data_IF_391179991074
#
_entry.id   IF_391179991074
#
_cell.length_a   1.000
_cell.length_b   1.000
_cell.length_c   1.000
_cell.angle_alpha   90.00
_cell.angle_beta   90.00
_cell.angle_gamma   90.00
#
_symmetry.space_group_name_H-M   'P 1'
#
loop_
_entity.id
_entity.type
_entity.pdbx_description
1 polymer ?
#
# COMPACT_ATOMS: atom_id res chain seq x y z
N UNK A 1 28.65 19.00 11.55
CA UNK A 1 27.60 17.13 12.10
C UNK A 1 26.71 17.28 12.02
N UNK A 2 25.87 18.28 12.57
CA UNK A 2 24.21 18.11 11.83
C UNK A 2 23.49 18.66 10.83
N UNK A 3 24.51 18.63 10.09
CA UNK A 3 24.13 18.81 8.30
C UNK A 3 24.53 17.70 7.29
N UNK A 4 24.67 16.61 8.21
CA UNK A 4 24.92 15.18 7.32
C UNK A 4 23.91 14.42 7.69
N UNK A 5 23.15 14.71 8.87
CA UNK A 5 21.61 14.19 8.70
C UNK A 5 20.21 14.62 8.50
N UNK A 6 20.60 16.09 7.98
CA UNK A 6 19.84 16.81 7.10
C UNK A 6 19.54 16.17 5.18
N UNK A 7 20.69 15.58 4.89
CA UNK A 7 20.24 14.94 3.58
C UNK A 7 19.40 13.49 3.69
N UNK A 8 19.21 13.01 4.47
CA UNK A 8 18.29 12.08 4.86
C UNK A 8 17.03 12.04 4.45
N UNK A 9 16.43 13.10 5.32
CA UNK A 9 15.12 13.73 5.00
C UNK A 9 14.63 14.41 3.85
N UNK A 10 15.58 14.78 3.23
CA UNK A 10 15.29 16.00 1.78
C UNK A 10 14.61 15.21 0.78
N UNK A 11 15.65 14.17 0.73
CA UNK A 11 14.78 13.00 -0.40
C UNK A 11 13.88 12.02 -0.15
N UNK A 12 12.78 12.54 0.94
CA UNK A 12 11.78 11.43 1.20
C UNK A 12 10.21 11.88 0.68
N UNK A 13 10.84 13.35 -0.65
CA UNK A 13 9.38 13.62 -0.97
C UNK A 13 10.00 14.19 -2.59
N UNK A 14 9.77 12.52 -2.93
CA UNK A 14 9.65 12.49 -4.74
C UNK A 14 8.89 11.23 -4.86
N UNK A 15 7.98 10.31 -4.62
CA UNK A 15 7.38 9.56 -4.75
C UNK A 15 7.05 9.55 -6.47
N UNK A 16 7.32 9.04 -7.26
CA UNK A 16 7.36 8.82 -8.78
C UNK A 16 6.06 9.26 -9.16
N UNK A 17 5.67 10.63 -9.61
CA UNK A 17 5.06 11.06 -10.68
C UNK A 17 4.14 10.46 -11.15
N UNK A 18 2.75 9.67 -11.02
CA UNK A 18 1.70 9.86 -12.11
C UNK A 18 1.47 10.89 -13.21
N UNK A 19 2.76 11.79 -12.98
CA UNK A 19 2.37 13.13 -13.72
C UNK A 19 3.11 12.59 -15.11
N UNK A 20 3.24 11.92 -15.73
CA UNK A 20 3.62 11.77 -17.42
C UNK A 20 2.89 10.95 -17.94
N UNK A 21 2.00 9.94 -17.92
CA UNK A 21 0.89 9.76 -18.76
C UNK A 21 0.03 10.47 -19.76
N UNK A 22 -0.77 11.04 -18.29
CA UNK A 22 -1.65 11.87 -19.20
C UNK A 22 -1.31 13.11 -19.90
N UNK A 23 -0.74 13.87 -19.15
CA UNK A 23 0.29 14.93 -19.24
C UNK A 23 1.05 14.39 -20.45
N UNK A 24 1.72 13.61 -20.92
CA UNK A 24 2.22 13.56 -22.19
C UNK A 24 0.86 13.19 -23.43
N UNK A 25 -0.33 12.57 -22.96
CA UNK A 25 -1.53 12.26 -24.01
C UNK A 25 -2.09 13.99 -24.39
N UNK A 26 -2.15 14.56 -22.62
CA UNK A 26 -2.78 15.74 -23.38
C UNK A 26 -1.42 16.69 -23.75
N UNK A 27 -0.65 16.71 -23.98
CA UNK A 27 0.36 17.89 -24.76
C UNK A 27 0.54 16.79 -26.03
N UNK A 28 0.34 15.28 -26.21
CA UNK A 28 -0.04 15.23 -27.59
C UNK A 28 -1.55 15.82 -28.59
N UNK A 29 -2.18 15.68 -27.49
CA UNK A 29 -3.45 16.04 -28.19
C UNK A 29 -3.41 17.45 -28.15
N UNK A 30 -2.41 18.43 -27.77
CA UNK A 30 -2.58 20.35 -27.46
C UNK A 30 -1.77 20.41 -29.07
N UNK A 31 -0.60 19.47 -29.43
CA UNK A 31 0.02 19.38 -30.35
C UNK A 31 -0.93 19.28 -31.89
N UNK A 32 -1.44 18.07 -31.80
CA UNK A 32 -2.66 17.75 -33.31
C UNK A 32 -3.49 18.98 -33.60
N UNK A 33 -4.17 19.44 -32.35
CA UNK A 33 -5.06 20.54 -32.53
C UNK A 33 -4.35 21.74 -32.79
N UNK A 34 -3.24 22.40 -32.07
CA UNK A 34 -2.48 23.38 -32.54
C UNK A 34 -2.06 23.26 -34.12
N UNK A 35 -1.79 22.00 -34.76
CA UNK A 35 -1.51 21.78 -35.89
C UNK A 35 -2.88 21.85 -37.05
N UNK A 36 -3.81 21.51 -36.40
CA UNK A 36 -5.36 21.53 -37.20
C UNK A 36 -5.40 23.09 -37.56
N UNK A 37 -4.92 24.10 -36.63
CA UNK A 37 -5.46 25.58 -36.94
C UNK A 37 -3.98 26.36 -37.16
N UNK A 38 -3.47 25.50 -38.02
CA UNK A 38 -2.22 25.78 -39.13
C UNK A 38 -1.22 26.58 -38.40
N UNK A 39 -0.87 26.94 -36.87
CA UNK A 39 0.13 27.55 -37.00
C UNK A 39 1.68 26.98 -36.43
N UNK A 40 1.98 26.10 -37.01
CA UNK A 40 3.27 25.36 -36.99
C UNK A 40 3.71 24.61 -38.62
N UNK A 41 5.04 24.78 -39.02
CA UNK A 41 5.27 24.12 -39.45
C UNK A 41 5.77 22.10 -39.54
N UNK A 42 5.22 21.48 -40.76
CA UNK A 42 5.58 19.73 -40.47
C UNK A 42 6.65 19.26 -39.60
N UNK A 43 7.24 19.72 -40.15
CA UNK A 43 8.86 19.27 -39.38
C UNK A 43 8.96 19.81 -37.85
N UNK A 44 8.67 21.03 -37.68
CA UNK A 44 8.66 21.52 -36.21
C UNK A 44 7.56 20.23 -35.51
N UNK A 45 6.45 20.26 -35.99
CA UNK A 45 5.50 19.66 -35.01
C UNK A 45 6.07 17.85 -34.76
N UNK A 46 6.44 17.26 -36.53
CA UNK A 46 7.29 16.21 -35.98
C UNK A 46 8.60 15.85 -34.93
N UNK A 47 9.22 16.99 -34.82
CA UNK A 47 10.41 17.17 -34.01
C UNK A 47 9.58 17.48 -32.16
N UNK A 48 8.44 18.11 -31.42
CA UNK A 48 7.61 18.35 -30.94
C UNK A 48 7.01 16.93 -30.16
N UNK A 49 6.66 16.19 -31.63
CA UNK A 49 6.10 14.75 -31.27
C UNK A 49 7.10 13.76 -30.57
N UNK A 50 7.96 13.62 -31.54
CA UNK A 50 9.31 12.89 -30.93
C UNK A 50 9.86 13.08 -29.74
N UNK A 51 9.79 14.46 -29.46
CA UNK A 51 10.79 14.49 -27.96
C UNK A 51 10.14 13.40 -26.82
N UNK A 52 8.56 13.24 -27.25
CA UNK A 52 7.60 12.60 -25.85
C UNK A 52 7.71 10.88 -26.13
N UNK A 53 8.40 10.01 -25.21
CA UNK A 53 8.52 9.15 -24.96
C UNK A 53 7.73 8.02 -26.01
N UNK A 54 8.22 6.82 -26.81
CA UNK A 54 7.51 6.14 -28.12
C UNK A 54 6.17 5.70 -27.36
N UNK A 55 6.40 4.98 -26.48
CA UNK A 55 5.03 3.96 -25.86
C UNK A 55 3.78 5.58 -26.00
N UNK A 56 3.75 6.64 -25.53
CA UNK A 56 2.86 7.30 -25.54
C UNK A 56 2.64 8.11 -26.75
N UNK A 57 3.49 8.31 -27.60
CA UNK A 57 3.26 8.65 -29.18
C UNK A 57 2.16 7.34 -29.33
N UNK A 58 2.57 5.99 -29.78
CA UNK A 58 1.65 5.08 -30.05
C UNK A 58 0.36 4.85 -29.68
N UNK A 59 0.02 4.72 -27.73
CA UNK A 59 -1.03 5.05 -27.73
C UNK A 59 -1.94 6.23 -28.00
N UNK A 60 -1.46 7.45 -28.55
CA UNK A 60 -1.93 8.79 -28.68
C UNK A 60 -2.55 8.28 -30.10
N UNK A 61 -1.60 7.81 -31.18
CA UNK A 61 -1.88 7.37 -32.16
C UNK A 61 -3.00 6.41 -32.31
N UNK A 62 -2.57 5.51 -31.62
CA UNK A 62 -4.00 4.34 -31.37
C UNK A 62 -5.63 5.11 -31.33
N UNK A 63 -5.63 6.35 -30.47
CA UNK A 63 -6.77 7.06 -30.34
C UNK A 63 -7.05 8.07 -31.72
N UNK A 64 -6.45 8.31 -32.71
CA UNK A 64 -6.63 8.74 -33.66
C UNK A 64 -6.82 7.76 -34.56
N UNK A 65 -6.54 6.48 -34.81
CA UNK A 65 -6.80 5.63 -35.73
C UNK A 65 -8.03 4.80 -35.32
N UNK A 66 -8.62 5.06 -34.11
CA UNK A 66 -9.27 4.32 -33.13
C UNK A 66 -9.86 2.56 -33.20
N UNK A 67 -8.10 2.43 -32.92
CA UNK A 67 -7.47 1.45 -32.68
C UNK A 67 -8.21 0.57 -31.86
N UNK A 68 -8.43 -1.00 -31.75
CA UNK A 68 -9.04 -1.99 -30.46
C UNK A 68 -8.06 -2.08 -29.54
N UNK A 69 -7.87 -2.53 -28.46
CA UNK A 69 -7.22 -2.72 -27.39
C UNK A 69 -6.19 -4.01 -28.17
N UNK A 70 -6.75 -5.14 -28.48
CA UNK A 70 -5.91 -5.87 -29.58
C UNK A 70 -4.79 -5.52 -30.74
N UNK A 71 -5.24 -4.81 -31.36
CA UNK A 71 -4.27 -3.51 -32.13
C UNK A 71 -3.29 -3.04 -31.73
N UNK A 72 -3.73 -2.12 -30.60
CA UNK A 72 -2.67 -1.26 -29.98
C UNK A 72 -1.58 -1.91 -29.16
N UNK A 73 -2.18 -2.94 -28.18
CA UNK A 73 -1.23 -3.86 -27.47
C UNK A 73 0.05 -4.82 -28.25
N UNK A 74 -0.85 -5.08 -30.01
CA UNK A 74 0.16 -5.13 -30.89
C UNK A 74 1.30 -3.99 -31.37
N UNK A 75 0.55 -3.38 -31.50
CA UNK A 75 1.48 -2.16 -31.94
C UNK A 75 2.80 -1.93 -31.12
N UNK A 76 2.26 -1.76 -29.53
CA UNK A 76 3.26 -1.81 -28.05
C UNK A 76 4.16 -2.84 -28.56
N UNK A 77 4.25 -4.29 -28.73
CA UNK A 77 4.65 -5.26 -28.82
C UNK A 77 6.51 -5.05 -29.90
N UNK A 78 5.43 -5.11 -30.93
CA UNK A 78 6.10 -4.54 -32.25
C UNK A 78 7.07 -3.88 -31.80
N UNK A 79 7.25 -2.53 -30.47
CA UNK A 79 8.59 -1.67 -30.73
C UNK A 79 8.81 -2.38 -29.54
N UNK A 80 8.73 -3.40 -28.39
CA UNK A 80 9.01 -3.41 -27.52
C UNK A 80 8.44 -2.64 -26.43
N UNK A 81 7.81 -2.06 -26.37
CA UNK A 81 6.67 -0.98 -25.53
C UNK A 81 5.55 -2.29 -24.69
N UNK A 82 5.89 -2.59 -22.65
CA UNK A 82 5.43 -2.83 -22.74
C UNK A 82 3.50 -2.78 -23.06
N UNK A 83 2.57 -3.68 -23.14
CA UNK A 83 1.69 -3.99 -22.91
C UNK A 83 0.92 -3.01 -22.08
N UNK A 84 -0.46 -2.09 -22.29
CA UNK A 84 -1.17 -1.57 -21.53
C UNK A 84 -1.89 -2.84 -20.68
N UNK A 85 -1.28 -2.48 -18.70
CA UNK A 85 -1.85 -3.46 -18.29
C UNK A 85 -2.89 -2.91 -16.99
N UNK A 86 -3.40 -3.06 -16.20
CA UNK A 86 -4.53 -2.56 -15.47
C UNK A 86 -3.60 -1.96 -14.19
N UNK A 87 -2.55 -1.45 -14.19
CA UNK A 87 -1.89 -1.04 -13.04
C UNK A 87 -1.51 0.64 -12.29
N UNK A 88 -2.44 1.15 -12.87
CA UNK A 88 -3.30 2.45 -12.31
C UNK A 88 -3.89 2.73 -13.36
N UNK A 89 -4.86 3.80 -12.51
CA UNK A 89 -5.76 4.64 -13.05
C UNK A 89 -5.99 4.84 -14.65
N UNK A 90 -4.86 5.70 -14.83
CA UNK A 90 -4.56 5.95 -15.88
C UNK A 90 -4.73 4.82 -17.34
N UNK A 91 -3.99 3.87 -16.60
CA UNK A 91 -3.78 2.16 -17.96
C UNK A 91 -4.54 1.85 -17.98
N UNK A 92 -5.89 1.42 -16.66
CA UNK A 92 -7.09 0.74 -16.57
C UNK A 92 -7.93 1.94 -17.56
N UNK A 93 -7.88 2.79 -17.56
CA UNK A 93 -8.83 3.89 -18.07
C UNK A 93 -8.78 3.74 -19.47
N UNK A 94 -6.98 3.61 -20.11
CA UNK A 94 -7.03 3.43 -21.35
C UNK A 94 -7.27 1.99 -22.04
N UNK A 95 -7.14 0.86 -20.99
CA UNK A 95 -8.04 -0.25 -21.49
C UNK A 95 -9.10 -0.37 -22.30
N UNK A 96 -9.98 0.26 -21.07
CA UNK A 96 -11.62 0.40 -21.14
C UNK A 96 -11.46 1.59 -22.41
N UNK A 97 -10.93 2.54 -23.00
CA UNK A 97 -11.32 3.20 -24.06
C UNK A 97 -10.80 2.36 -25.03
N UNK A 98 -9.96 1.44 -25.40
CA UNK A 98 -9.90 0.76 -26.55
C UNK A 98 -10.55 -0.39 -26.55
N UNK A 99 -11.09 -0.62 -25.70
CA UNK A 99 -12.55 -1.68 -25.56
C UNK A 99 -13.61 -0.84 -26.16
N UNK A 100 -13.53 -0.07 -25.77
CA UNK A 100 -15.27 0.56 -26.18
C UNK A 100 -14.95 1.89 -27.01
N UNK A 101 -13.90 1.51 -27.84
CA UNK A 101 -13.31 1.95 -29.45
C UNK A 101 -13.63 3.99 -28.70
N UNK A 102 -13.37 4.54 -27.38
CA UNK A 102 -13.77 5.60 -26.94
C UNK A 102 -12.46 7.14 -27.73
N UNK A 103 -12.93 7.70 -28.46
CA UNK A 103 -12.26 9.13 -28.58
C UNK A 103 -11.56 9.58 -27.59
N UNK A 104 -10.26 10.22 -27.93
CA UNK A 104 -9.46 11.02 -26.54
C UNK A 104 -10.23 11.67 -26.04
N UNK A 105 -11.42 12.98 -26.11
CA UNK A 105 -12.12 13.53 -25.60
C UNK A 105 -13.17 12.88 -24.76
N UNK A 106 -13.56 12.25 -24.99
CA UNK A 106 -14.49 11.14 -24.50
C UNK A 106 -13.73 10.35 -22.95
N UNK A 107 -12.90 9.76 -23.15
CA UNK A 107 -11.94 9.45 -22.22
C UNK A 107 -11.71 10.60 -21.43
N UNK A 108 -10.63 11.14 -21.81
CA UNK A 108 -10.51 12.63 -20.71
C UNK A 108 -11.63 12.90 -20.13
N UNK A 109 -12.64 13.27 -20.50
CA UNK A 109 -14.04 13.51 -19.86
C UNK A 109 -14.42 12.67 -18.53
N UNK A 110 -14.14 11.70 -18.92
CA UNK A 110 -14.37 10.23 -17.82
C UNK A 110 -13.34 10.30 -16.69
N UNK A 111 -11.95 10.60 -16.86
CA UNK A 111 -10.60 11.16 -16.01
C UNK A 111 -11.20 11.92 -15.40
N UNK A 112 -11.15 13.21 -15.91
CA UNK A 112 -12.07 14.47 -15.02
C UNK A 112 -13.02 13.83 -14.19
N UNK A 113 -13.92 13.51 -14.39
CA UNK A 113 -15.13 12.80 -13.60
C UNK A 113 -14.11 12.06 -12.17
N UNK A 114 -14.02 10.81 -12.68
CA UNK A 114 -12.97 9.99 -11.43
C UNK A 114 -11.60 11.22 -10.46
N UNK A 115 -11.38 11.87 -11.07
CA UNK A 115 -10.42 12.74 -10.58
C UNK A 115 -10.71 13.61 -9.56
N UNK A 116 -12.08 14.24 -9.66
CA UNK A 116 -12.91 15.03 -9.20
C UNK A 116 -13.85 14.64 -7.85
N UNK A 117 -13.88 13.37 -8.36
CA UNK A 117 -13.99 12.19 -7.34
C UNK A 117 -12.99 12.22 -6.11
N UNK A 118 -11.80 11.72 -6.60
CA UNK A 118 -10.52 11.50 -6.08
C UNK A 118 -10.04 13.10 -5.28
N UNK A 119 -10.44 13.90 -5.80
CA UNK A 119 -9.86 14.90 -5.06
C UNK A 119 -10.87 15.50 -4.15
N UNK A 120 -12.55 14.76 -3.91
CA UNK A 120 -13.45 14.89 -3.32
C UNK A 120 -12.98 14.33 -1.79
N UNK A 121 -12.50 13.67 -1.77
CA UNK A 121 -12.07 12.82 -0.34
C UNK A 121 -13.15 11.54 -0.04
N UNK A 122 -14.63 11.63 -1.07
CA UNK A 122 -15.44 10.56 -0.80
C UNK A 122 -15.08 9.23 -0.94
N UNK A 123 -14.35 8.95 -1.33
CA UNK A 123 -13.91 7.53 -0.95
C UNK A 123 -13.37 7.19 0.46
N UNK A 124 -13.14 8.30 1.14
CA UNK A 124 -11.86 7.64 2.52
C UNK A 124 -12.82 7.12 3.92
N UNK A 125 -14.24 7.18 3.49
CA UNK A 125 -15.09 6.23 4.55
C UNK A 125 -15.32 4.73 4.83
N UNK A 126 -14.44 4.08 4.02
CA UNK A 126 -14.90 2.56 3.98
C UNK A 126 -14.28 1.76 4.90
N UNK A 127 -13.50 2.24 5.41
CA UNK A 127 -12.68 1.43 6.70
C UNK A 127 -12.95 2.30 8.17
N UNK A 128 -13.43 3.54 8.00
CA UNK A 128 -13.54 4.17 9.03
C UNK A 128 -14.75 4.53 9.07
N UNK A 129 -16.16 4.02 8.81
CA UNK A 129 -16.97 4.77 9.12
C UNK A 129 -17.46 4.12 10.39
N UNK A 130 -16.81 4.71 11.14
CA UNK A 130 -17.60 4.76 13.10
C UNK A 130 -18.69 6.16 13.10
N UNK A 131 -19.79 5.71 13.12
CA UNK A 131 -20.93 6.37 13.36
C UNK A 131 -20.31 7.16 14.79
N UNK A 132 -20.22 8.70 14.51
CA UNK A 132 -19.96 9.65 15.60
C UNK A 132 -18.31 10.27 15.64
N UNK A 133 -17.58 9.99 14.74
CA UNK A 133 -16.16 10.73 15.39
C UNK A 133 -15.38 10.35 16.62
N UNK A 134 -15.76 8.96 16.76
CA UNK A 134 -14.71 8.59 17.96
C UNK A 134 -13.85 7.92 17.84
N UNK A 135 -12.62 8.29 17.42
CA UNK A 135 -11.55 7.98 16.99
C UNK A 135 -10.76 6.28 17.72
N UNK A 136 -11.80 5.47 18.71
CA UNK A 136 -11.53 4.97 19.70
C UNK A 136 -11.17 3.50 19.80
N UNK A 137 -11.66 2.68 18.66
CA UNK A 137 -11.26 1.36 18.07
C UNK A 137 -11.89 1.20 16.47
N UNK A 138 -11.62 0.03 16.06
CA UNK A 138 -11.75 -0.16 15.05
C UNK A 138 -12.41 -2.06 15.03
N UNK A 139 -13.18 -2.42 14.24
CA UNK A 139 -13.53 -4.42 14.76
C UNK A 139 -12.63 -4.83 14.07
N UNK A 140 -12.27 -5.93 14.67
CA UNK A 140 -11.17 -6.45 14.05
C UNK A 140 -11.73 -7.42 12.99
N UNK A 141 -13.16 -7.96 12.77
CA UNK A 141 -13.62 -8.46 11.81
C UNK A 141 -13.56 -7.35 10.72
N UNK A 142 -13.35 -6.40 10.80
CA UNK A 142 -13.35 -5.29 9.39
C UNK A 142 -12.07 -5.35 9.14
N UNK A 143 -10.88 -5.77 9.59
CA UNK A 143 -9.55 -5.91 9.40
C UNK A 143 -9.61 -6.98 8.36
N UNK A 144 -10.30 -8.59 9.29
CA UNK A 144 -10.35 -9.56 8.45
C UNK A 144 -10.59 -10.12 6.69
N UNK A 145 -11.72 -9.33 7.37
CA UNK A 145 -12.65 -8.82 5.81
C UNK A 145 -11.68 -8.23 4.62
N UNK A 146 -11.19 -6.56 5.19
CA UNK A 146 -10.43 -6.13 4.25
C UNK A 146 -8.95 -7.52 3.63
N UNK A 147 -8.45 -7.76 4.44
CA UNK A 147 -7.47 -8.79 4.21
C UNK A 147 -7.82 -9.72 3.54
N UNK A 148 -9.13 -10.55 3.44
CA UNK A 148 -9.57 -11.95 2.92
C UNK A 148 -9.58 -10.70 1.48
N UNK A 149 -10.93 -10.01 1.52
CA UNK A 149 -11.06 -9.39 0.14
C UNK A 149 -10.04 -9.44 -0.98
N UNK A 150 -8.79 -8.88 -0.36
CA UNK A 150 -7.76 -8.42 -0.69
C UNK A 150 -6.53 -9.77 -1.18
N UNK A 151 -7.49 -10.65 -0.55
CA UNK A 151 -6.32 -11.95 -1.26
C UNK A 151 -6.87 -12.85 -1.71
N UNK A 152 -6.02 -13.84 -2.62
CA UNK A 152 -6.13 -15.18 -3.25
C UNK A 152 -5.48 -16.11 -2.19
N UNK A 153 -7.00 -17.55 -2.31
CA UNK A 153 -6.73 -18.08 -1.29
C UNK A 153 -6.06 -19.26 -1.92
N UNK A 154 -4.96 -20.10 -1.35
CA UNK A 154 -4.25 -21.38 -1.93
C UNK A 154 -3.93 -22.20 -0.84
N UNK A 155 -4.94 -23.37 -0.24
CA UNK A 155 -4.37 -24.31 0.57
C UNK A 155 -4.67 -23.82 2.10
N UNK A 156 -5.63 -22.80 2.06
CA UNK A 156 -5.61 -21.89 3.46
C UNK A 156 -4.87 -20.94 3.62
N UNK A 157 -3.95 -20.56 2.67
CA UNK A 157 -3.34 -19.62 2.87
C UNK A 157 -3.59 -18.18 1.91
N UNK A 158 -3.56 -17.08 2.71
CA UNK A 158 -3.54 -15.92 2.11
C UNK A 158 -2.34 -15.30 1.04
N UNK A 159 -2.50 -15.07 -0.05
CA UNK A 159 -1.72 -14.42 -1.12
C UNK A 159 -2.23 -13.14 -1.72
N UNK A 160 -1.34 -12.07 -1.88
CA UNK A 160 -1.53 -11.13 -2.27
C UNK A 160 -2.27 -11.45 -3.54
N UNK A 161 -3.46 -10.82 -4.12
CA UNK A 161 -4.19 -10.97 -5.19
C UNK A 161 -3.88 -9.62 -5.81
N UNK A 162 -2.98 -9.99 -7.17
CA UNK A 162 -2.85 -8.90 -8.11
C UNK A 162 -4.04 -8.62 -8.63
N UNK A 163 -4.74 -8.05 -7.82
CA UNK A 163 -6.15 -6.98 -8.39
C UNK A 163 -5.84 -6.20 -9.40
N UNK A 164 -5.25 -5.84 -10.31
CA UNK A 164 -4.19 -5.42 -11.72
C UNK A 164 -5.30 -6.39 -12.66
N UNK A 165 -5.17 -7.97 -12.10
CA UNK A 165 -5.70 -8.88 -12.92
C UNK A 165 -7.33 -9.14 -13.01
N UNK A 166 -7.82 -8.99 -11.87
CA UNK A 166 -9.33 -8.44 -11.49
C UNK A 166 -9.95 -7.64 -12.19
N UNK A 167 -9.13 -6.18 -12.16
CA UNK A 167 -10.11 -4.98 -12.96
C UNK A 167 -9.70 -5.19 -14.15
N UNK A 168 -9.18 -5.75 -14.87
CA UNK A 168 -9.11 -6.13 -16.57
C UNK A 168 -10.08 -7.12 -16.77
N UNK A 169 -10.49 -8.05 -16.14
CA UNK A 169 -11.49 -8.55 -16.67
C UNK A 169 -13.02 -8.36 -15.86
N UNK A 170 -12.63 -7.26 -15.20
CA UNK A 170 -14.08 -6.33 -15.04
C UNK A 170 -14.96 -5.57 -15.87
N UNK A 171 -13.43 -4.82 -16.28
CA UNK A 171 -13.56 -3.60 -16.88
C UNK A 171 -14.06 -4.34 -18.66
N UNK A 172 -13.59 -5.69 -18.88
CA UNK A 172 -14.49 -6.16 -20.19
C UNK A 172 -15.93 -6.50 -20.23
N UNK A 173 -16.16 -6.19 -18.95
CA UNK A 173 -17.64 -6.64 -18.55
C UNK A 173 -18.85 -5.32 -18.56
N UNK A 174 -17.94 -4.43 -18.12
CA UNK A 174 -19.07 -3.02 -18.02
C UNK A 174 -19.35 -2.61 -19.42
N UNK A 175 -20.90 -2.35 -18.97
CA UNK A 175 -21.74 -1.87 -20.76
C UNK A 175 -21.20 -0.44 -21.23
N UNK A 176 -21.75 0.22 -20.20
CA UNK A 176 -21.81 1.92 -20.05
C UNK A 176 -21.17 2.44 -19.94
N UNK A 177 -21.05 4.04 -19.99
CA UNK A 177 -19.50 4.90 -19.38
C UNK A 177 -19.90 5.20 -17.97
N UNK A 178 -21.10 5.46 -17.76
CA UNK A 178 -21.52 5.57 -16.31
C UNK A 178 -21.46 4.36 -15.45
N UNK A 179 -21.06 3.22 -15.79
CA UNK A 179 -20.69 2.00 -14.94
C UNK A 179 -19.53 2.21 -14.90
N UNK A 180 -18.82 2.31 -16.17
CA UNK A 180 -17.31 2.79 -15.82
C UNK A 180 -16.83 3.62 -14.68
N UNK A 181 -17.33 4.69 -14.70
CA UNK A 181 -17.41 5.74 -13.87
C UNK A 181 -17.74 5.67 -12.45
N UNK A 182 -18.67 5.00 -12.26
CA UNK A 182 -18.72 4.52 -11.06
C UNK A 182 -17.76 3.56 -10.54
N UNK A 183 -17.60 1.98 -11.42
CA UNK A 183 -17.00 1.23 -10.95
C UNK A 183 -15.32 1.80 -10.87
N UNK A 184 -15.04 2.51 -11.29
CA UNK A 184 -13.40 3.55 -11.17
C UNK A 184 -13.57 4.06 -9.88
N UNK A 185 -14.86 4.73 -9.58
CA UNK A 185 -14.23 5.55 -8.53
C UNK A 185 -14.85 4.81 -6.98
N UNK A 186 -15.80 2.99 -7.05
CA UNK A 186 -15.59 2.23 -6.22
C UNK A 186 -14.05 1.89 -6.27
N UNK A 187 -13.55 1.47 -6.85
CA UNK A 187 -11.98 0.89 -6.99
C UNK A 187 -10.85 2.03 -7.06
N UNK A 188 -11.25 3.20 -6.55
CA UNK A 188 -10.21 4.31 -7.33
C UNK A 188 -8.92 4.00 -6.32
N UNK A 189 -9.41 3.74 -4.74
CA UNK A 189 -8.47 2.89 -3.78
C UNK A 189 -7.22 2.35 -4.32
N UNK A 190 -7.39 1.01 -5.23
CA UNK A 190 -6.57 0.36 -5.92
C UNK A 190 -6.00 0.56 -6.35
N UNK A 191 -6.05 1.90 -7.45
CA UNK A 191 -5.11 2.63 -8.13
C UNK A 191 -4.07 3.56 -7.38
N UNK A 192 -4.17 4.02 -6.37
CA UNK A 192 -3.57 4.93 -5.72
C UNK A 192 -1.58 4.18 -5.55
N UNK A 193 -1.23 4.54 -6.45
CA UNK A 193 0.02 5.02 -6.29
C UNK A 193 0.80 4.53 -4.84
N UNK A 194 1.20 3.32 -4.92
CA UNK A 194 1.98 2.66 -3.45
C UNK A 194 1.24 3.36 -2.12
N UNK A 195 -0.03 3.25 -2.24
CA UNK A 195 -1.07 3.34 -0.79
C UNK A 195 -1.87 2.42 -0.36
N UNK A 196 -2.32 1.76 -1.35
CA UNK A 196 -3.38 0.81 -1.31
C UNK A 196 -3.04 -0.72 -0.56
N UNK A 197 -1.65 -0.89 -1.46
CA UNK A 197 -0.83 -1.99 -1.80
C UNK A 197 -0.28 -2.50 -0.58
N UNK A 198 0.54 -0.69 -0.04
CA UNK A 198 1.16 -0.87 1.37
C UNK A 198 0.20 -1.38 2.44
N UNK A 199 -0.92 -0.53 2.33
CA UNK A 199 -1.87 -0.91 3.59
C UNK A 199 -2.21 -1.87 3.35
N UNK A 200 -2.73 -2.76 2.68
CA UNK A 200 -2.65 -3.95 2.51
C UNK A 200 -1.93 -4.91 3.15
N UNK A 201 -0.46 -4.71 2.81
CA UNK A 201 0.23 -5.72 3.30
C UNK A 201 0.72 -5.42 4.58
N UNK A 202 0.71 -3.93 5.05
CA UNK A 202 1.09 -3.39 6.74
C UNK A 202 -0.49 -4.54 7.62
N UNK A 203 -1.72 -4.85 7.10
CA UNK A 203 -2.90 -5.08 7.36
C UNK A 203 -2.54 -6.58 7.51
N UNK A 204 -2.40 -7.17 6.18
CA UNK A 204 -1.30 -8.37 5.80
C UNK A 204 -0.90 -9.00 7.26
N UNK A 205 0.43 -8.17 7.44
CA UNK A 205 1.37 -8.95 8.37
C UNK A 205 1.22 -8.67 9.56
N UNK A 206 0.07 -7.14 9.99
CA UNK A 206 -0.56 -7.03 11.22
C UNK A 206 -1.39 -8.54 11.90
N UNK A 207 -2.19 -8.75 10.87
CA UNK A 207 -2.84 -9.88 11.10
C UNK A 207 -2.54 -11.31 11.50
N UNK A 208 -1.19 -11.64 10.59
CA UNK A 208 -0.70 -12.67 11.35
C UNK A 208 0.26 -12.77 12.45
N UNK A 209 0.39 -11.13 12.80
CA UNK A 209 1.08 -11.13 14.03
C UNK A 209 -0.47 -11.13 15.49
N UNK A 210 -1.09 -10.42 15.19
CA UNK A 210 -2.08 -11.10 15.76
C UNK A 210 -2.95 -12.36 15.96
N UNK A 211 -2.79 -13.00 15.50
CA UNK A 211 -3.29 -14.29 15.09
C UNK A 211 -2.65 -14.92 15.85
N UNK A 212 -1.17 -14.74 15.86
CA UNK A 212 -0.34 -15.76 16.48
C UNK A 212 -0.16 -14.95 17.59
N UNK A 213 -0.32 -14.09 18.42
CA UNK A 213 -0.29 -13.62 19.65
C UNK A 213 -2.24 -14.42 20.43
N UNK A 214 -3.21 -13.89 19.58
CA UNK A 214 -4.23 -15.15 20.06
C UNK A 214 -3.80 -16.27 19.67
N UNK A 215 -3.52 -16.78 19.22
CA UNK A 215 -2.80 -18.16 19.26
C UNK A 215 -2.28 -18.74 20.64
N UNK A 216 -0.97 -17.66 21.07
CA UNK A 216 -0.67 -17.79 22.46
C UNK A 216 -1.32 -17.52 23.66
N UNK A 217 -2.26 -16.25 23.16
CA UNK A 217 -3.05 -16.26 24.40
C UNK A 217 -3.96 -17.39 24.55
N UNK A 218 -4.31 -17.83 23.58
CA UNK A 218 -5.27 -18.96 24.02
C UNK A 218 -5.20 -20.22 24.37
N UNK A 219 -3.86 -20.86 23.89
CA UNK A 219 -2.52 -21.73 24.26
C UNK A 219 -2.22 -21.57 25.84
N UNK A 220 -1.96 -20.33 26.54
CA UNK A 220 -2.09 -20.03 27.37
C UNK A 220 -2.67 -20.35 28.91
N UNK A 221 -3.58 -21.02 28.63
CA UNK A 221 -4.68 -21.15 29.57
C UNK A 221 -4.36 -22.11 30.70
N UNK A 222 -3.23 -22.78 30.57
CA UNK A 222 -2.59 -23.75 31.89
C UNK A 222 -1.75 -22.46 32.55
N UNK A 223 -0.94 -21.44 32.22
CA UNK A 223 0.07 -20.77 32.84
C UNK A 223 -0.82 -19.00 32.76
N UNK A 224 -1.17 -19.03 33.93
CA UNK A 224 -2.25 -17.85 34.35
C UNK A 224 -1.32 -16.69 34.36
N UNK A 225 -0.11 -16.71 34.84
CA UNK A 225 0.80 -15.69 34.95
C UNK A 225 1.57 -15.31 32.79
N UNK A 226 1.42 -16.15 32.37
CA UNK A 226 1.90 -15.96 31.10
C UNK A 226 0.71 -15.42 30.48
N UNK A 227 -0.50 -16.04 30.57
CA UNK A 227 -1.79 -15.38 30.07
C UNK A 227 -2.16 -13.49 30.22
N UNK A 228 -2.00 -13.40 31.64
CA UNK A 228 -1.56 -11.82 31.93
C UNK A 228 -0.39 -10.93 30.93
N UNK A 229 0.49 -11.80 30.81
CA UNK A 229 1.40 -10.90 29.68
C UNK A 229 1.15 -10.81 28.37
N UNK A 230 0.41 -11.78 27.77
CA UNK A 230 0.07 -11.66 26.10
C UNK A 230 -0.81 -11.24 26.47
N UNK A 231 -1.67 -11.21 26.90
CA UNK A 231 -3.26 -9.99 26.89
C UNK A 231 -2.85 -8.39 26.77
N UNK A 232 -1.73 -8.06 27.53
CA UNK A 232 -1.14 -7.09 27.34
C UNK A 232 -0.35 -6.21 26.07
N UNK A 233 -0.04 -7.56 25.20
CA UNK A 233 0.40 -7.40 23.85
C UNK A 233 -0.25 -7.54 23.22
N UNK A 234 -1.73 -7.43 23.51
CA UNK A 234 -2.59 -7.58 22.14
C UNK A 234 -3.12 -6.53 22.22
N UNK A 235 -3.02 -5.38 20.72
CA UNK A 235 -3.95 -3.98 21.07
C UNK A 235 -5.43 -3.92 20.63
N UNK A 236 -6.05 -4.99 21.53
CA UNK A 236 -7.92 -5.26 20.92
C UNK A 236 -8.29 -4.69 22.41
N UNK A 237 -8.93 -3.64 22.67
CA UNK A 237 -9.84 -2.69 22.95
C UNK A 237 -10.67 -3.17 23.96
N UNK A 238 -11.19 -4.16 23.59
CA UNK A 238 -12.84 -4.99 24.45
C UNK A 238 -12.04 -6.28 25.41
N UNK A 239 -10.79 -6.49 25.00
CA UNK A 239 -10.01 -7.71 25.85
C UNK A 239 -9.17 -6.78 27.01
N UNK A 240 -8.43 -6.43 25.97
CA UNK A 240 -7.24 -5.04 26.94
C UNK A 240 -7.88 -4.54 28.28
N UNK A 241 -9.25 -4.26 28.22
CA UNK A 241 -9.64 -3.20 29.35
C UNK A 241 -10.33 -4.49 30.05
N UNK A 242 -10.16 -5.52 30.32
CA UNK A 242 -10.88 -6.57 31.07
C UNK A 242 -10.13 -6.94 32.38
N UNK A 243 -10.54 -6.80 33.37
CA UNK A 243 -9.59 -7.43 34.55
C UNK A 243 -8.79 -8.68 34.37
N UNK A 244 -7.29 -8.16 34.72
CA UNK A 244 -6.46 -9.45 34.64
C UNK A 244 -6.71 -10.42 35.78
N UNK A 245 -7.13 -10.50 36.24
CA UNK A 245 -8.04 -11.87 37.40
C UNK A 245 -9.34 -12.40 36.46
N UNK A 246 -9.57 -11.79 35.65
CA UNK A 246 -10.95 -12.17 34.49
C UNK A 246 -10.29 -12.82 33.44
N UNK A 247 -9.19 -12.79 33.30
CA UNK A 247 -8.38 -13.11 31.47
C UNK A 247 -7.79 -14.43 32.20
N UNK A 248 -7.41 -14.68 33.67
CA UNK A 248 -6.86 -16.06 34.42
C UNK A 248 -7.94 -16.78 34.28
N UNK A 249 -9.09 -16.90 34.20
CA UNK A 249 -10.40 -17.31 34.19
C UNK A 249 -11.12 -18.22 33.25
N UNK A 250 -11.58 -17.55 32.07
CA UNK A 250 -12.12 -17.45 30.97
C UNK A 250 -12.08 -18.81 30.50
N UNK A 251 -13.00 -18.79 29.95
CA UNK A 251 -12.99 -20.49 28.79
C UNK A 251 -12.40 -20.00 27.88
N UNK A 252 -12.59 -21.03 27.41
CA UNK A 252 -11.85 -20.84 25.17
C UNK A 252 -12.92 -20.53 24.65
N UNK A 253 -14.18 -20.30 24.89
CA UNK A 253 -15.58 -20.08 24.59
C UNK A 253 -16.01 -18.67 24.94
N UNK A 254 -15.91 -17.88 26.32
CA UNK A 254 -15.72 -17.02 26.13
C UNK A 254 -14.50 -16.03 25.96
N UNK A 255 -13.48 -16.58 25.04
CA UNK A 255 -12.65 -16.12 25.03
C UNK A 255 -12.96 -15.65 22.96
N UNK A 256 -13.93 -17.09 22.60
CA UNK A 256 -13.97 -16.36 21.44
C UNK A 256 -14.97 -15.41 21.22
N UNK A 257 -16.12 -15.38 21.83
CA UNK A 257 -17.12 -14.41 22.16
C UNK A 257 -16.54 -12.76 21.94
N UNK A 258 -15.23 -13.00 23.01
CA UNK A 258 -14.54 -11.60 23.04
C UNK A 258 -14.22 -11.23 21.80
N UNK A 259 -13.59 -12.14 21.03
CA UNK A 259 -12.97 -11.45 19.80
C UNK A 259 -13.32 -11.55 18.65
N UNK A 260 -14.75 -12.16 18.25
CA UNK A 260 -15.86 -11.96 17.73
C UNK A 260 -16.53 -10.15 17.45
N UNK A 261 -16.15 -9.66 18.86
CA UNK A 261 -16.47 -8.35 19.24
C UNK A 261 -15.84 -7.50 19.56
N UNK A 262 -14.41 -7.91 19.27
CA UNK A 262 -12.74 -7.40 18.86
C UNK A 262 -12.71 -6.21 18.00
N UNK A 263 -12.37 -4.99 19.36
CA UNK A 263 -11.80 -3.92 18.24
C UNK A 263 -10.62 -3.34 18.64
N UNK A 264 -9.53 -3.04 17.38
CA UNK A 264 -8.62 -2.89 17.62
C UNK A 264 -8.08 -1.61 18.37
N UNK A 265 -7.30 -1.03 18.91
CA UNK A 265 -7.12 -0.05 20.04
C UNK A 265 -5.66 0.66 19.20
N UNK A 266 -5.77 1.94 18.64
CA UNK A 266 -4.89 2.46 17.93
C UNK A 266 -3.48 2.67 18.76
N UNK A 267 -3.91 3.36 19.98
CA UNK A 267 -3.05 3.38 20.99
C UNK A 267 -2.42 2.37 21.62
N UNK A 268 -2.88 1.39 21.80
CA UNK A 268 -2.14 0.28 22.12
C UNK A 268 -1.24 -0.11 21.17
N UNK A 269 -1.42 -0.16 20.07
CA UNK A 269 -1.02 -0.67 18.60
C UNK A 269 0.42 0.47 18.67
N UNK A 270 -0.06 1.35 18.86
CA UNK A 270 1.11 2.97 18.95
C UNK A 270 2.42 2.62 20.04
N UNK A 271 1.68 1.77 21.22
CA UNK A 271 2.96 1.90 22.21
C UNK A 271 3.24 0.67 22.13
N UNK A 272 2.86 -0.34 21.46
CA UNK A 272 4.06 -1.15 20.41
C UNK A 272 4.76 -1.18 19.89
N UNK A 273 4.34 -0.34 18.61
CA UNK A 273 5.59 0.10 18.05
C UNK A 273 6.24 0.96 18.49
N UNK A 274 5.75 1.81 19.20
CA UNK A 274 6.96 2.86 19.80
C UNK A 274 7.94 1.81 20.30
N UNK A 275 7.46 0.51 21.35
CA UNK A 275 8.39 0.30 21.93
C UNK A 275 9.37 -0.60 21.05
N UNK A 276 8.93 -0.19 19.63
CA UNK A 276 9.78 -1.32 18.99
C UNK A 276 10.85 -0.55 17.85
N UNK A 277 10.07 0.97 17.90
CA UNK A 277 10.62 1.98 17.26
C UNK A 277 11.27 2.87 18.00
N UNK A 278 10.88 3.42 19.14
CA UNK A 278 11.91 4.01 19.77
C UNK A 278 13.22 3.67 20.29
N UNK A 279 13.61 2.26 19.63
CA UNK A 279 15.15 1.55 19.35
C UNK A 279 15.51 2.22 18.26
N UNK A 280 15.11 2.38 16.61
CA UNK A 280 14.88 2.49 16.47
C UNK A 280 15.61 3.54 15.11
N UNK A 281 14.86 4.53 15.73
CA UNK A 281 13.85 5.78 14.86
C UNK A 281 14.28 7.10 16.00
N UNK A 282 15.03 7.00 17.09
CA UNK A 282 14.82 8.11 18.09
C UNK A 282 16.66 8.51 17.70
N UNK A 283 16.79 9.54 16.33
CA UNK A 283 17.32 10.51 16.22
C UNK A 283 17.02 12.07 15.47
N UNK A 284 15.49 11.96 15.00
CA UNK A 284 14.43 12.81 14.09
C UNK A 284 13.68 12.61 13.39
N UNK A 285 12.70 11.51 14.12
CA UNK A 285 11.37 11.14 13.56
C UNK A 285 10.26 12.09 13.51
N UNK A 286 9.55 12.01 12.79
CA UNK A 286 7.95 12.62 13.10
C UNK A 286 7.28 12.51 14.53
N UNK A 287 7.93 11.76 15.21
CA UNK A 287 7.45 11.13 16.49
C UNK A 287 8.00 12.72 17.60
N UNK A 288 8.85 13.47 16.91
CA UNK A 288 9.24 14.64 17.73
C UNK A 288 8.47 15.96 17.97
N UNK A 289 7.49 15.85 16.68
CA UNK A 289 6.91 16.77 16.50
C UNK A 289 5.73 17.10 17.52
N UNK A 290 5.91 18.02 18.44
CA UNK A 290 4.54 18.11 19.40
C UNK A 290 3.05 18.55 18.28
N UNK A 291 2.87 18.33 17.22
CA UNK A 291 1.39 18.67 16.65
C UNK A 291 1.36 17.13 15.79
N UNK A 292 2.33 16.08 16.22
CA UNK A 292 2.13 14.17 15.78
C UNK A 292 1.22 14.11 17.13
N UNK A 293 -0.32 14.48 16.45
CA UNK A 293 -1.31 13.91 17.35
C UNK A 293 -1.10 12.26 17.86
N UNK A 294 -0.98 12.42 18.99
CA UNK A 294 -0.55 10.52 19.22
C UNK A 294 -1.49 9.56 19.09
N UNK A 295 -2.92 10.08 18.38
CA UNK A 295 -4.11 9.07 18.37
C UNK A 295 -4.43 8.53 16.82
N UNK A 296 -3.53 8.70 15.96
CA UNK A 296 -3.96 8.47 14.54
C UNK A 296 -2.84 7.55 13.47
N UNK A 297 -1.71 7.09 14.33
CA UNK A 297 -1.35 6.19 13.16
C UNK A 297 -1.85 5.09 12.52
N UNK A 298 -2.48 4.20 12.84
CA UNK A 298 -2.88 2.89 12.16
C UNK A 298 -4.29 3.66 11.71
N UNK A 299 -4.70 4.52 12.24
CA UNK A 299 -6.23 5.05 11.62
C UNK A 299 -6.02 5.86 10.38
N UNK A 300 -4.82 6.79 10.52
CA UNK A 300 -4.17 7.39 8.98
C UNK A 300 -3.91 6.08 8.00
N UNK A 301 -3.29 4.93 8.22
CA UNK A 301 -3.09 3.99 7.53
C UNK A 301 -4.37 3.36 7.04
N UNK A 302 -5.42 3.15 7.70
CA UNK A 302 -6.73 2.68 7.33
C UNK A 302 -7.63 3.56 6.68
N UNK A 303 -7.61 4.85 6.99
CA UNK A 303 -8.16 6.13 6.31
C UNK A 303 -8.14 6.30 4.54
N UNK A 304 -6.74 6.32 5.06
CA UNK A 304 -6.00 6.86 3.11
C UNK A 304 -4.66 7.04 2.89
N UNK A 305 -3.82 7.33 4.39
CA UNK A 305 -2.80 8.55 4.12
C UNK A 305 -1.50 7.70 3.70
N UNK A 306 -0.87 8.68 3.13
CA UNK A 306 0.46 8.08 2.33
C UNK A 306 1.50 7.22 3.69
N UNK A 307 1.66 6.19 3.40
CA UNK A 307 3.10 5.33 3.52
C UNK A 307 3.83 5.44 3.24
N UNK A 308 5.14 6.11 4.07
CA UNK A 308 6.34 6.27 3.39
C UNK A 308 7.01 4.64 3.12
N UNK A 309 7.84 4.35 2.57
CA UNK A 309 8.96 3.34 1.92
C UNK A 309 9.37 2.63 3.36
N UNK A 310 10.02 3.65 4.27
CA UNK A 310 10.99 2.91 5.56
C UNK A 310 9.71 2.92 6.20
N UNK A 311 8.79 3.35 6.51
CA UNK A 311 7.47 2.92 7.25
C UNK A 311 7.28 1.70 7.16
N UNK A 312 6.71 1.72 5.68
CA UNK A 312 5.88 0.18 5.25
C UNK A 312 6.98 -0.85 5.32
N UNK A 313 8.24 -0.71 5.32
CA UNK A 313 9.45 -1.88 5.68
C UNK A 313 9.94 -2.23 6.85
N UNK A 314 9.86 -1.28 7.93
CA UNK A 314 9.72 -1.02 9.38
C UNK A 314 8.45 -1.82 10.21
N UNK A 315 7.29 -1.61 9.40
CA UNK A 315 5.75 -2.27 9.72
C UNK A 315 5.87 -3.66 9.43
N UNK A 316 6.35 -3.96 8.30
CA UNK A 316 6.39 -5.40 8.03
C UNK A 316 7.10 -6.14 8.69
N UNK A 317 8.32 -5.80 8.87
CA UNK A 317 9.86 -5.86 9.60
C UNK A 317 9.12 -6.81 10.75
N UNK A 318 8.60 -5.44 11.35
CA UNK A 318 8.29 -6.04 13.09
C UNK A 318 7.21 -7.12 12.86
N UNK A 319 5.94 -6.64 12.47
CA UNK A 319 4.87 -8.01 12.08
C UNK A 319 5.42 -9.28 11.97
N UNK A 320 6.18 -9.03 10.80
CA UNK A 320 6.90 -10.72 10.35
C UNK A 320 7.43 -11.48 10.65
N UNK A 321 8.90 -10.43 11.76
CA UNK A 321 9.34 -10.96 13.15
C UNK A 321 8.69 -11.73 14.05
N UNK A 322 7.69 -11.24 14.11
CA UNK A 322 6.90 -11.13 15.67
C UNK A 322 5.96 -12.58 15.48
N UNK A 323 5.43 -12.89 14.37
CA UNK A 323 4.21 -13.65 13.64
C UNK A 323 4.72 -15.20 12.92
N UNK A 324 4.14 -15.75 13.79
CA UNK A 324 4.14 -17.37 13.36
C UNK A 324 3.30 -17.03 11.70
N UNK A 325 4.34 -17.48 10.57
CA UNK A 325 3.67 -17.31 9.14
C UNK A 325 3.34 -18.51 8.79
N UNK A 326 1.98 -18.64 7.88
CA UNK A 326 1.55 -20.04 7.40
C UNK A 326 2.39 -20.89 6.78
N UNK A 327 3.12 -20.08 5.81
CA UNK A 327 3.42 -20.77 4.63
C UNK A 327 4.96 -20.18 4.26
N UNK A 328 6.36 -20.84 3.81
CA UNK A 328 6.89 -20.48 3.68
C UNK A 328 7.33 -18.87 2.65
N UNK A 329 6.42 -18.91 1.74
CA UNK A 329 7.04 -18.19 0.90
C UNK A 329 6.30 -16.15 1.44
N UNK A 330 5.91 -16.60 2.63
CA UNK A 330 5.40 -15.75 3.28
C UNK A 330 6.80 -15.37 4.18
N UNK A 331 7.48 -15.98 4.45
CA UNK A 331 8.16 -15.83 5.17
C UNK A 331 9.30 -14.53 4.77
N UNK A 332 9.66 -13.28 5.84
CA UNK A 332 10.03 -12.18 4.96
C UNK A 332 11.89 -12.46 4.96
N UNK A 333 12.59 -12.47 3.18
CA UNK A 333 13.41 -12.13 2.53
C UNK A 333 14.11 -10.97 2.25
N UNK A 334 15.12 -11.07 1.74
CA UNK A 334 15.26 -10.05 0.55
C UNK A 334 14.74 -10.03 -0.51
N UNK A 335 14.73 -11.22 -1.36
CA UNK A 335 13.40 -11.25 -1.97
C UNK A 335 12.33 -11.30 -1.87
N UNK A 336 11.63 -11.39 -0.86
CA UNK A 336 9.94 -11.14 -0.49
C UNK A 336 9.63 -9.88 -0.45
N UNK A 337 11.02 -8.95 0.51
CA UNK A 337 10.89 -7.69 0.82
C UNK A 337 10.84 -7.40 -0.72
N UNK A 338 11.42 -7.56 -1.81
CA UNK A 338 11.57 -6.55 -3.18
C UNK A 338 10.45 -6.82 -4.07
N UNK A 339 9.82 -8.29 -3.68
CA UNK A 339 8.32 -8.75 -4.37
C UNK A 339 7.35 -7.38 -3.83
N UNK A 340 7.66 -7.06 -2.28
CA UNK A 340 6.57 -5.98 -2.13
C UNK A 340 6.85 -4.98 -2.28
N UNK A 341 8.05 -4.46 -2.24
CA UNK A 341 8.30 -2.56 -2.41
C UNK A 341 8.03 -2.53 -4.06
N UNK A 342 8.29 -3.65 -4.81
CA UNK A 342 7.80 -3.76 -6.42
C UNK A 342 6.56 -3.39 -6.56
N UNK A 343 5.71 -4.35 -5.76
CA UNK A 343 3.76 -4.67 -6.11
C UNK A 343 3.25 -2.96 -5.40
N UNK A 344 4.28 -2.22 -4.26
CA UNK A 344 3.96 -1.44 -3.80
C UNK A 344 4.31 0.09 -4.69
N UNK A 345 4.84 -0.20 -6.00
CA UNK A 345 5.71 1.20 -6.51
C UNK A 345 7.00 1.66 -6.21
N UNK A 346 7.66 1.12 -4.77
CA UNK A 346 8.54 1.72 -4.31
C UNK A 346 9.71 1.01 -4.62
N UNK A 347 11.05 1.39 -4.55
CA UNK A 347 12.54 1.28 -5.27
C UNK A 347 12.51 0.18 -4.02
N UNK A 348 13.65 -1.02 -4.77
CA UNK A 348 13.95 -2.18 -4.09
C UNK A 348 14.62 -1.96 -3.42
N UNK A 349 15.11 -3.02 -2.36
CA UNK A 349 16.22 -2.59 -1.37
C UNK A 349 17.71 -2.55 -2.05
N UNK A 350 18.02 -1.45 -1.57
CA UNK A 350 19.81 -1.29 -2.09
C UNK A 350 20.96 -1.94 -1.61
N UNK A 351 21.62 -3.37 -2.39
CA UNK A 351 22.35 -3.97 -1.86
C UNK A 351 23.74 -3.00 -1.89
N UNK A 352 24.15 -1.92 -2.41
CA UNK A 352 25.38 -0.95 -2.79
C UNK A 352 25.03 0.19 -1.67
N UNK A 353 24.14 0.21 -0.45
CA UNK A 353 23.84 1.24 0.02
C UNK A 353 24.82 1.30 1.23
N UNK A 354 25.11 2.48 2.17
CA UNK A 354 25.92 2.93 2.95
C UNK A 354 26.03 1.54 3.56
N UNK A 355 26.61 1.72 4.82
CA UNK A 355 26.66 0.69 6.17
C UNK A 355 25.32 0.70 7.02
N UNK A 356 25.19 2.28 7.28
CA UNK A 356 24.68 3.21 8.09
C UNK A 356 22.92 3.32 7.50
N UNK A 357 22.87 2.80 6.29
CA UNK A 357 21.86 3.01 5.38
C UNK A 357 20.50 2.11 6.36
N UNK A 358 19.22 2.53 6.07
CA UNK A 358 17.84 1.73 6.17
C UNK A 358 17.93 0.05 5.68
N UNK A 359 18.84 0.58 4.35
CA UNK A 359 18.22 -0.65 3.47
C UNK A 359 19.93 -1.72 3.89
N UNK A 360 20.78 -1.01 4.37
CA UNK A 360 21.74 -1.90 4.79
C UNK A 360 21.69 -2.76 5.82
N UNK A 361 20.53 -1.83 6.55
CA UNK A 361 20.13 -2.52 8.21
C UNK A 361 19.28 -3.70 7.70
N UNK A 362 17.99 -3.74 6.68
CA UNK A 362 17.16 -4.61 7.05
C UNK A 362 17.89 -5.51 5.90
N UNK A 363 18.84 -5.29 4.82
CA UNK A 363 19.41 -6.80 4.49
C UNK A 363 20.06 -7.69 5.48
N UNK A 364 20.49 -6.81 6.28
CA UNK A 364 21.44 -7.95 7.27
C UNK A 364 20.28 -8.82 8.07
N UNK A 365 19.45 -7.85 8.46
CA UNK A 365 18.47 -8.63 9.73
C UNK A 365 17.33 -9.30 8.70
N UNK A 366 17.40 -9.24 7.56
CA UNK A 366 16.40 -10.17 6.83
C UNK A 366 17.53 -11.55 6.03
N UNK A 367 18.44 -11.22 6.18
CA UNK A 367 19.25 -12.45 6.15
C UNK A 367 19.75 -13.03 7.18
N UNK A 368 19.60 -12.80 8.60
CA UNK A 368 19.73 -13.20 9.65
C UNK A 368 19.05 -14.46 10.09
N UNK A 369 19.30 -15.65 10.20
CA UNK A 369 18.94 -16.76 10.57
C UNK A 369 17.78 -16.58 12.03
N UNK A 370 18.17 -16.23 13.12
CA UNK A 370 17.54 -15.46 14.13
C UNK A 370 17.22 -13.89 13.82
N UNK A 371 15.93 -13.44 13.31
CA UNK A 371 15.55 -11.75 12.91
C UNK A 371 15.55 -11.14 14.09
N UNK A 372 15.02 -11.98 15.41
CA UNK A 372 14.99 -11.42 16.58
C UNK A 372 16.07 -10.42 17.45
N UNK A 373 17.13 -11.82 17.08
CA UNK A 373 18.37 -11.17 17.63
C UNK A 373 19.60 -10.43 16.84
N UNK A 374 18.97 -10.55 15.91
CA UNK A 374 19.59 -9.56 14.39
C UNK A 374 18.89 -8.53 15.26
N UNK A 375 17.75 -7.93 14.88
CA UNK A 375 16.98 -6.74 15.57
C UNK A 375 17.65 -6.02 16.88
N UNK A 376 17.52 -7.15 18.30
CA UNK A 376 17.87 -6.51 19.30
C UNK A 376 19.45 -6.48 19.46
N UNK A 377 20.31 -7.08 18.41
CA UNK A 377 21.90 -6.72 18.09
C UNK A 377 22.19 -5.19 18.02
N UNK A 378 21.32 -5.04 17.14
CA UNK A 378 21.44 -3.61 15.99
C UNK A 378 21.31 -2.56 16.79
N UNK A 379 19.78 -2.76 17.73
CA UNK A 379 19.40 -2.15 18.50
C UNK A 379 20.31 -1.29 19.72
N UNK A 380 20.93 -2.38 19.98
CA UNK A 380 21.70 -2.28 21.44
C UNK A 380 23.01 -1.86 20.74
N UNK A 381 23.57 -2.33 19.14
CA UNK A 381 24.68 -1.07 19.28
C UNK A 381 24.08 0.27 18.63
N UNK A 382 23.17 0.87 18.38
CA UNK A 382 22.53 1.76 17.87
C UNK A 382 22.53 2.73 19.56
N UNK A 383 22.44 2.46 20.58
CA UNK A 383 22.06 2.74 21.50
C UNK A 383 23.78 2.90 22.15
N UNK A 384 24.74 2.38 21.69
CA UNK A 384 26.17 2.65 22.17
C UNK A 384 26.90 3.87 21.53
N UNK A 385 26.22 4.12 20.21
CA UNK A 385 26.64 5.49 19.41
C UNK A 385 26.20 6.68 19.64
N UNK A 386 25.13 6.93 20.39
CA UNK A 386 24.83 8.43 21.32
C UNK A 386 25.72 8.16 22.75
#
# INVERSE_FOLDING_TARGET
MRKKTKRIFDDIIIGLKGKDALACLESLEKIQKDFLQDRDSLEGIQKKIDSYPLRYRIIYKGFCNQWSLAELNAALQEKNEEVLYARDLIEASLIYAFQKKLTFDHWYSLIVQIREFESSGSYDGFLINGFNGSYSAFPLARMENYVQMNSCFYAETMYTLQRTLTVEKDLGRLGENQEFVSYMCENIRMFCDGREKSRYYICKYFLFYLNTRIKYYMASDKNRRIKRNIYLDLPLSNISKMDPNRHAHMSEEEIKECLATAKISPNKLFELLNRFYSYILLSDSDANDPNWEEYSFMHRILQGDCISRSLLLLMILFFGSEAELPDPGLILTVRRMNEILQACRFQVLDESAEEDSLDSFLIAVLCSDDKKSAINRMIGQMNLMQ
#
